data_IF_378187120572
#
_entry.id   IF_378187120572
#
_cell.length_a   1.000
_cell.length_b   1.000
_cell.length_c   1.000
_cell.angle_alpha   90.00
_cell.angle_beta   90.00
_cell.angle_gamma   90.00
#
_symmetry.space_group_name_H-M   'P 1'
#
loop_
_entity.id
_entity.type
_entity.pdbx_description
1 polymer ?
#
# COMPACT_ATOMS: atom_id res chain seq x y z
N UNK A 1 -12.02 31.51 -3.47
CA UNK A 1 -12.31 30.27 -4.79
C UNK A 1 -11.63 30.77 -5.59
N UNK A 2 -11.64 29.90 -6.78
CA UNK A 2 -11.10 30.09 -8.26
C UNK A 2 -12.09 29.71 -8.85
N UNK A 3 -11.56 30.36 -9.86
CA UNK A 3 -12.12 30.50 -11.28
C UNK A 3 -11.90 29.25 -12.39
N UNK A 4 -12.65 28.59 -13.04
CA UNK A 4 -12.38 27.90 -13.65
C UNK A 4 -10.90 28.07 -14.71
N UNK A 5 -10.91 29.20 -15.42
CA UNK A 5 -9.52 29.47 -16.15
C UNK A 5 -8.53 29.55 -15.03
N UNK A 6 -8.43 30.35 -13.62
CA UNK A 6 -7.36 30.09 -13.08
C UNK A 6 -6.77 28.76 -12.64
N UNK A 7 -7.98 27.89 -12.40
CA UNK A 7 -8.18 26.32 -12.06
C UNK A 7 -6.89 25.82 -13.47
N UNK A 8 -7.62 26.15 -14.35
CA UNK A 8 -7.33 25.30 -15.59
C UNK A 8 -5.60 25.91 -16.03
N UNK A 9 -5.43 27.06 -15.85
CA UNK A 9 -3.55 27.94 -15.69
C UNK A 9 -3.38 27.58 -14.63
N UNK A 10 -3.53 27.40 -13.41
CA UNK A 10 -2.22 26.28 -12.28
C UNK A 10 -1.89 25.24 -12.77
N UNK A 11 -3.29 24.11 -13.30
CA UNK A 11 -3.15 23.05 -13.82
C UNK A 11 -2.13 22.84 -14.94
N UNK A 12 -2.24 23.87 -16.22
CA UNK A 12 -1.34 23.81 -17.29
C UNK A 12 0.19 23.75 -16.75
N UNK A 13 -0.01 25.15 -15.75
CA UNK A 13 1.44 25.27 -15.55
C UNK A 13 2.41 24.47 -14.20
N UNK A 14 1.66 23.55 -14.00
CA UNK A 14 2.29 22.06 -12.83
C UNK A 14 2.67 21.23 -14.16
N UNK A 15 1.48 21.40 -15.02
CA UNK A 15 1.98 19.68 -15.85
C UNK A 15 2.58 19.89 -16.56
N UNK A 16 3.10 21.72 -17.67
CA UNK A 16 3.90 22.18 -18.18
C UNK A 16 5.40 21.68 -18.36
N UNK A 17 6.27 20.41 -19.15
CA UNK A 17 7.71 19.88 -18.70
C UNK A 17 7.26 18.63 -17.91
N UNK A 18 6.13 17.91 -17.63
CA UNK A 18 6.30 17.25 -16.36
C UNK A 18 5.97 16.17 -16.74
N UNK A 19 4.89 15.83 -18.11
CA UNK A 19 3.80 15.13 -18.13
C UNK A 19 4.48 15.17 -19.85
N UNK A 20 4.20 13.92 -20.61
CA UNK A 20 4.25 13.96 -21.97
C UNK A 20 2.81 14.79 -22.47
N UNK A 21 3.23 15.37 -23.75
CA UNK A 21 2.13 15.99 -24.48
C UNK A 21 0.51 15.60 -24.40
N UNK A 22 1.17 13.71 -24.77
CA UNK A 22 -0.94 13.88 -24.89
C UNK A 22 -1.17 13.65 -23.29
N UNK A 23 -1.05 13.22 -22.08
CA UNK A 23 -1.35 13.26 -21.17
C UNK A 23 -1.66 14.64 -20.65
N UNK A 24 -0.21 15.80 -21.00
CA UNK A 24 -0.73 17.24 -21.04
C UNK A 24 -2.34 17.44 -21.49
N UNK A 25 -2.81 17.20 -22.52
CA UNK A 25 -3.60 17.82 -23.32
C UNK A 25 -4.98 17.01 -22.94
N UNK A 26 -4.77 15.69 -22.36
CA UNK A 26 -5.74 15.16 -22.25
C UNK A 26 -6.71 15.55 -20.31
N UNK A 27 -5.53 15.94 -19.65
CA UNK A 27 -5.40 16.17 -18.20
C UNK A 27 -6.37 17.82 -18.51
N UNK A 28 -5.94 18.77 -19.37
CA UNK A 28 -6.33 20.00 -19.48
C UNK A 28 -7.93 19.94 -19.98
N UNK A 29 -7.77 19.13 -21.42
CA UNK A 29 -9.44 19.03 -21.83
C UNK A 29 -10.42 18.36 -20.67
N UNK A 30 -9.79 17.10 -20.30
CA UNK A 30 -10.67 16.49 -18.86
C UNK A 30 -11.30 17.80 -18.04
N UNK A 31 -10.32 18.45 -16.96
CA UNK A 31 -11.20 19.32 -16.19
C UNK A 31 -11.66 20.00 -16.69
N UNK A 32 -11.14 20.87 -17.60
CA UNK A 32 -11.95 21.86 -18.40
C UNK A 32 -13.43 21.28 -19.00
N UNK A 33 -13.90 20.08 -19.52
CA UNK A 33 -14.92 19.96 -19.90
C UNK A 33 -15.92 19.44 -18.62
N UNK A 34 -15.22 18.71 -17.52
CA UNK A 34 -15.33 18.58 -16.22
C UNK A 34 -16.53 19.66 -15.25
N UNK A 35 -15.47 21.02 -15.67
CA UNK A 35 -16.08 22.18 -14.87
C UNK A 35 -17.09 22.45 -15.83
N UNK A 36 -17.02 22.39 -16.97
CA UNK A 36 -17.90 23.06 -18.06
C UNK A 36 -19.44 22.25 -17.51
N UNK A 37 -19.16 20.74 -17.93
CA UNK A 37 -20.39 19.95 -17.56
C UNK A 37 -21.24 20.31 -16.16
N UNK A 38 -20.43 20.43 -15.28
CA UNK A 38 -20.88 20.69 -13.87
C UNK A 38 -21.76 21.74 -13.35
N UNK A 39 -21.01 23.10 -14.49
CA UNK A 39 -21.52 24.32 -14.47
C UNK A 39 -23.00 24.06 -15.12
N UNK A 40 -23.14 23.51 -16.42
CA UNK A 40 -24.14 23.58 -17.26
C UNK A 40 -25.09 22.40 -16.22
N UNK A 41 -25.40 21.83 -15.45
CA UNK A 41 -25.97 21.03 -14.11
C UNK A 41 -26.45 21.96 -13.28
N UNK A 42 -25.89 23.24 -13.22
CA UNK A 42 -26.75 24.05 -12.66
C UNK A 42 -25.46 24.59 -10.85
N UNK A 43 -24.53 23.73 -11.04
CA UNK A 43 -23.68 24.43 -10.38
C UNK A 43 -22.66 25.43 -10.79
N UNK A 44 -22.84 26.22 -9.23
CA UNK A 44 -21.05 27.58 -9.36
C UNK A 44 -19.97 26.83 -9.73
N UNK A 45 -19.49 28.00 -10.40
CA UNK A 45 -17.90 27.92 -10.61
C UNK A 45 -16.80 27.44 -9.41
N UNK A 46 -17.44 27.97 -8.27
CA UNK A 46 -16.71 27.70 -7.37
C UNK A 46 -17.38 26.48 -6.28
N UNK A 47 -18.53 25.96 -6.76
CA UNK A 47 -18.77 25.24 -5.56
C UNK A 47 -18.25 23.67 -6.73
N UNK A 48 -17.99 23.84 -7.90
CA UNK A 48 -17.06 23.16 -8.47
C UNK A 48 -15.68 23.23 -8.45
N UNK A 49 -14.86 23.88 -8.46
CA UNK A 49 -13.72 24.19 -8.10
C UNK A 49 -13.01 23.77 -6.77
N UNK A 50 -14.37 24.32 -5.87
CA UNK A 50 -14.03 23.45 -4.39
C UNK A 50 -14.46 22.12 -4.09
N UNK A 51 -14.75 21.40 -5.44
CA UNK A 51 -15.56 20.39 -4.90
C UNK A 51 -13.73 19.24 -5.40
N UNK A 52 -13.64 20.00 -6.66
CA UNK A 52 -12.21 19.76 -7.10
C UNK A 52 -10.81 18.86 -6.31
N UNK A 53 -11.14 20.54 -5.78
CA UNK A 53 -10.05 21.15 -4.80
C UNK A 53 -9.01 21.98 -5.54
N UNK A 54 -7.20 21.34 -5.08
CA UNK A 54 -6.28 21.84 -5.20
C UNK A 54 -5.84 21.80 -7.00
N UNK A 55 -5.65 22.53 -7.98
CA UNK A 55 -5.21 22.11 -9.51
C UNK A 55 -4.16 21.58 -9.11
N UNK A 56 -2.91 21.93 -8.17
CA UNK A 56 -1.77 21.30 -7.80
C UNK A 56 -1.42 20.02 -7.33
N UNK A 57 -2.57 19.71 -6.39
CA UNK A 57 -2.79 18.19 -6.27
C UNK A 57 -2.91 17.30 -7.36
N UNK A 58 -4.11 17.61 -7.88
CA UNK A 58 -4.04 17.71 -9.34
C UNK A 58 -3.27 16.99 -10.15
N UNK A 59 -2.23 17.70 -10.21
CA UNK A 59 -1.25 18.04 -10.82
C UNK A 59 0.04 17.00 -10.49
N UNK A 60 0.04 17.01 -9.16
CA UNK A 60 1.16 16.22 -8.61
C UNK A 60 0.54 14.78 -8.77
N UNK A 61 -0.68 14.31 -8.66
CA UNK A 61 -1.03 12.76 -8.61
C UNK A 61 -0.59 12.50 -10.21
N UNK A 62 -1.32 12.98 -11.24
CA UNK A 62 -1.05 13.03 -12.59
C UNK A 62 0.84 12.55 -12.85
N UNK A 63 1.50 13.43 -12.89
CA UNK A 63 2.67 13.19 -12.88
C UNK A 63 3.21 12.05 -11.70
N UNK A 64 3.33 12.28 -10.83
CA UNK A 64 3.22 11.14 -9.92
C UNK A 64 2.50 9.08 -10.28
N UNK A 65 1.74 9.77 -11.42
CA UNK A 65 0.94 8.34 -11.76
C UNK A 65 1.70 7.88 -13.38
N UNK A 66 2.53 8.73 -13.95
CA UNK A 66 3.38 8.60 -15.26
C UNK A 66 4.84 8.18 -15.12
N UNK A 67 5.32 8.98 -13.90
CA UNK A 67 6.83 8.38 -13.18
C UNK A 67 6.78 7.41 -11.87
N UNK A 68 6.65 5.85 -12.54
CA UNK A 68 6.36 4.96 -11.83
C UNK A 68 7.52 5.31 -10.34
N UNK A 69 7.04 5.21 -9.17
CA UNK A 69 7.27 5.05 -7.92
C UNK A 69 8.97 5.15 -7.38
N UNK A 70 10.01 5.90 -8.18
CA UNK A 70 11.63 5.30 -8.24
C UNK A 70 11.88 6.55 -7.98
N UNK A 71 11.27 8.15 -7.85
CA UNK A 71 11.41 9.48 -7.51
C UNK A 71 10.74 9.86 -6.75
N UNK A 72 9.57 9.75 -6.38
CA UNK A 72 8.74 10.28 -5.58
C UNK A 72 9.31 11.42 -4.39
N UNK A 73 10.78 10.95 -3.58
CA UNK A 73 11.18 11.18 -2.76
C UNK A 73 11.67 12.70 -2.66
N UNK A 74 12.11 13.06 -3.98
CA UNK A 74 13.24 14.61 -4.06
C UNK A 74 12.43 15.34 -4.36
N UNK A 75 11.66 15.26 -5.50
CA UNK A 75 10.56 16.40 -6.10
C UNK A 75 9.62 16.84 -5.42
N UNK A 76 9.08 16.06 -4.23
CA UNK A 76 7.73 16.51 -3.72
C UNK A 76 8.40 17.94 -2.89
N UNK A 77 10.32 17.57 -2.47
CA UNK A 77 10.56 19.06 -1.56
C UNK A 77 10.97 20.03 -2.76
N UNK A 78 10.98 20.15 -3.76
CA UNK A 78 11.22 20.88 -5.12
C UNK A 78 9.52 21.77 -5.09
N UNK A 79 9.01 21.60 -5.22
CA UNK A 79 7.38 22.07 -5.49
C UNK A 79 6.74 22.88 -4.29
N UNK A 80 6.90 22.37 -3.27
CA UNK A 80 6.62 22.76 -1.35
C UNK A 80 7.70 24.11 -1.50
N UNK A 81 8.90 23.73 -2.05
CA UNK A 81 9.87 25.17 -1.91
C UNK A 81 9.41 26.16 -2.66
N UNK A 82 8.47 26.29 -3.88
CA UNK A 82 7.81 26.70 -4.98
C UNK A 82 6.85 27.82 -4.40
N UNK A 83 6.08 26.97 -3.28
CA UNK A 83 4.84 27.39 -2.79
C UNK A 83 5.17 28.28 -1.34
N UNK A 84 6.40 28.44 -0.57
CA UNK A 84 6.70 29.56 0.33
C UNK A 84 6.67 31.03 0.04
N UNK A 85 6.33 31.39 -0.77
CA UNK A 85 6.20 32.92 -1.09
C UNK A 85 4.78 33.33 -1.21
N UNK A 86 3.54 32.46 -1.38
CA UNK A 86 2.35 33.09 -1.36
C UNK A 86 1.75 32.66 0.12
N UNK A 87 1.81 33.39 1.14
CA UNK A 87 0.71 33.57 1.64
C UNK A 87 0.61 32.62 2.61
N UNK A 88 0.86 32.45 3.38
CA UNK A 88 0.13 32.65 5.53
C UNK A 88 -1.59 32.05 5.20
N UNK A 89 -1.83 30.55 4.88
CA UNK A 89 -3.31 30.15 5.59
C UNK A 89 -2.59 29.09 6.36
N UNK A 90 -2.36 29.39 7.33
CA UNK A 90 -2.48 27.95 8.66
C UNK A 90 -3.51 27.82 9.23
N UNK A 91 -3.85 26.09 8.83
CA UNK A 91 -4.92 25.71 9.11
C UNK A 91 -5.13 23.79 8.76
N UNK A 92 -4.26 24.07 7.59
CA UNK A 92 -4.41 22.55 6.97
C UNK A 92 -3.28 21.89 6.65
N UNK A 93 -2.06 21.74 7.85
CA UNK A 93 -1.08 21.39 8.14
C UNK A 93 -1.41 20.24 9.05
N UNK A 94 -2.12 20.18 9.65
CA UNK A 94 -2.42 18.98 10.77
C UNK A 94 -3.35 17.94 10.37
N UNK A 95 -3.97 17.96 9.20
CA UNK A 95 -5.07 16.76 8.64
C UNK A 95 -4.18 15.90 7.99
N UNK A 96 -3.51 16.74 6.94
CA UNK A 96 -2.98 16.08 5.96
C UNK A 96 -1.50 15.20 6.51
N UNK A 97 -1.07 15.51 7.26
CA UNK A 97 0.22 14.58 7.86
C UNK A 97 -0.54 13.52 8.74
N UNK A 98 -1.78 13.09 9.02
CA UNK A 98 -1.93 12.00 9.80
C UNK A 98 -2.44 11.23 8.43
N UNK A 99 -2.47 11.04 7.12
CA UNK A 99 -3.00 10.09 5.69
C UNK A 99 -1.73 10.15 5.27
N UNK A 100 -0.85 10.60 5.41
CA UNK A 100 0.59 10.40 4.39
C UNK A 100 1.69 9.80 5.26
N UNK A 101 1.25 8.93 6.61
CA UNK A 101 1.70 7.80 6.90
C UNK A 101 2.00 6.63 6.38
N UNK A 102 2.01 7.16 4.89
CA UNK A 102 3.01 5.91 4.50
C UNK A 102 4.09 5.45 5.59
N UNK A 103 3.76 5.06 6.81
CA UNK A 103 4.15 3.69 6.49
C UNK A 103 4.69 2.63 5.28
N UNK A 104 6.01 3.20 5.08
CA UNK A 104 7.10 2.39 4.35
C UNK A 104 6.80 2.03 5.24
N UNK A 105 6.46 0.37 5.18
CA UNK A 105 6.52 -0.74 5.62
C UNK A 105 7.86 -1.17 5.06
N UNK A 106 9.29 -0.71 5.10
CA UNK A 106 10.33 -1.03 4.80
C UNK A 106 10.87 -2.97 5.03
N UNK A 107 10.79 -2.90 3.66
CA UNK A 107 11.24 -4.52 3.29
C UNK A 107 11.39 -5.37 4.31
N UNK A 108 11.62 -4.74 5.70
CA UNK A 108 12.00 -5.81 6.36
C UNK A 108 10.93 -6.01 7.74
N UNK A 109 10.25 -5.44 7.53
CA UNK A 109 8.84 -5.53 8.28
C UNK A 109 8.02 -6.65 7.83
N UNK A 110 7.81 -6.81 6.30
CA UNK A 110 7.20 -8.06 5.60
C UNK A 110 7.92 -9.17 6.19
N UNK A 111 9.52 -8.95 5.96
CA UNK A 111 10.14 -9.94 6.42
C UNK A 111 9.82 -10.90 7.72
N UNK A 112 9.74 -9.79 8.63
CA UNK A 112 9.78 -9.89 10.24
C UNK A 112 8.58 -10.87 10.45
N UNK A 113 7.59 -10.48 10.00
CA UNK A 113 6.07 -11.08 9.47
C UNK A 113 6.08 -12.93 8.72
N UNK A 114 6.88 -12.87 7.78
CA UNK A 114 7.34 -13.81 6.94
C UNK A 114 7.98 -14.97 8.03
N UNK A 115 9.01 -14.23 8.99
CA UNK A 115 10.23 -14.59 9.70
C UNK A 115 9.53 -15.60 10.87
N UNK A 116 8.35 -14.35 11.64
CA UNK A 116 7.31 -15.18 12.41
C UNK A 116 6.23 -16.19 12.44
N UNK A 117 6.11 -15.93 10.76
CA UNK A 117 5.67 -17.29 10.12
C UNK A 117 5.70 -18.74 10.06
N UNK A 118 7.21 -18.47 9.81
CA UNK A 118 8.47 -19.67 9.68
C UNK A 118 8.73 -20.27 11.16
N UNK A 119 9.09 -19.26 12.06
CA UNK A 119 9.42 -19.76 13.17
C UNK A 119 8.10 -20.73 13.91
N UNK A 120 7.19 -20.21 13.66
CA UNK A 120 5.60 -20.73 14.53
C UNK A 120 5.45 -22.05 13.79
N UNK A 121 5.19 -21.89 12.08
CA UNK A 121 5.35 -23.15 12.03
C UNK A 121 6.57 -24.52 12.17
N UNK A 122 7.36 -23.85 12.11
CA UNK A 122 8.70 -24.62 12.92
C UNK A 122 8.55 -24.96 13.82
N UNK A 123 7.51 -24.10 15.04
CA UNK A 123 7.45 -25.16 16.65
C UNK A 123 6.56 -25.72 16.61
N UNK A 124 5.26 -25.82 15.59
CA UNK A 124 4.33 -26.73 15.58
C UNK A 124 5.00 -28.20 15.02
N UNK A 125 5.86 -28.13 13.95
CA UNK A 125 6.67 -29.35 13.54
C UNK A 125 7.75 -30.14 14.27
N UNK A 126 8.18 -29.35 15.61
CA UNK A 126 8.57 -29.78 16.81
C UNK A 126 7.96 -30.29 17.27
N UNK A 127 6.92 -29.53 17.89
CA UNK A 127 5.82 -30.47 18.80
C UNK A 127 5.56 -31.72 18.17
N UNK A 128 5.08 -31.49 16.86
CA UNK A 128 4.67 -33.04 16.24
C UNK A 128 5.46 -34.04 15.97
N UNK A 129 7.26 -33.67 15.95
CA UNK A 129 7.79 -34.39 15.96
C UNK A 129 8.11 -34.85 17.40
N UNK A 130 8.40 -34.18 18.19
CA UNK A 130 8.03 -34.98 19.31
C UNK A 130 7.41 -35.81 20.29
N UNK A 131 5.88 -35.64 19.35
CA UNK A 131 4.64 -36.35 19.84
C UNK A 131 4.89 -37.36 19.53
N UNK A 132 5.31 -37.70 17.77
CA UNK A 132 5.80 -38.85 17.16
C UNK A 132 6.81 -39.97 18.00
N UNK A 133 7.68 -39.25 18.51
CA UNK A 133 9.17 -39.28 18.86
C UNK A 133 8.77 -40.34 20.02
N UNK A 134 7.74 -39.58 21.14
CA UNK A 134 7.63 -40.34 22.37
C UNK A 134 6.49 -41.31 21.83
N UNK A 135 5.58 -41.51 21.31
CA UNK A 135 4.66 -42.45 20.57
C UNK A 135 5.27 -43.32 20.34
N UNK A 136 6.36 -43.47 19.14
CA UNK A 136 7.10 -44.67 19.10
C UNK A 136 8.29 -45.05 20.34
N UNK A 137 8.49 -44.14 21.10
CA UNK A 137 9.25 -44.78 22.34
C UNK A 137 8.78 -45.60 22.96
N UNK A 138 7.32 -45.33 23.25
CA UNK A 138 6.66 -46.17 23.90
C UNK A 138 5.67 -47.24 23.55
N UNK A 139 5.59 -47.25 22.16
CA UNK A 139 5.02 -47.75 21.36
C UNK A 139 6.11 -49.49 20.75
N UNK A 140 6.96 -48.76 20.90
CA UNK A 140 8.72 -49.44 20.57
C UNK A 140 8.26 -51.00 22.22
N UNK A 141 8.54 -50.42 22.66
CA UNK A 141 8.73 -51.46 24.11
C UNK A 141 7.39 -52.42 23.67
N UNK A 142 6.11 -51.95 24.10
CA UNK A 142 4.51 -52.67 23.58
C UNK A 142 4.74 -53.74 22.72
N UNK A 143 5.25 -53.35 21.78
CA UNK A 143 5.48 -54.43 20.41
C UNK A 143 6.13 -54.95 20.36
N UNK A 144 7.46 -54.64 20.73
CA UNK A 144 8.60 -55.98 21.11
C UNK A 144 8.18 -57.23 22.38
N UNK A 145 7.26 -56.45 23.38
CA UNK A 145 6.68 -57.65 24.43
C UNK A 145 5.45 -58.46 23.72
N UNK A 146 4.62 -57.99 22.32
CA UNK A 146 3.73 -58.54 22.12
C UNK A 146 4.36 -59.63 20.84
N UNK A 147 5.32 -59.36 20.26
CA UNK A 147 6.32 -60.16 19.28
C UNK A 147 6.93 -61.21 20.21
N UNK A 148 7.31 -60.95 21.14
CA UNK A 148 7.80 -62.22 22.18
C UNK A 148 6.87 -62.86 22.98
N UNK A 149 5.76 -62.54 23.21
CA UNK A 149 4.43 -63.08 23.09
C UNK A 149 4.08 -64.14 22.36
N UNK A 150 3.73 -63.39 21.31
CA UNK A 150 3.73 -64.64 19.69
C UNK A 150 4.05 -65.06 19.48
N UNK A 151 5.64 -65.17 19.85
CA UNK A 151 6.88 -65.84 19.56
C UNK A 151 6.69 -66.91 20.65
N UNK A 152 6.54 -67.23 21.78
CA UNK A 152 6.58 -68.11 22.65
C UNK A 152 5.34 -68.59 22.92
N UNK A 153 4.19 -68.41 22.52
CA UNK A 153 2.53 -68.78 21.92
C UNK A 153 2.59 -69.69 20.51
N UNK A 154 3.47 -69.51 19.22
CA UNK A 154 3.99 -70.21 18.58
C UNK A 154 4.85 -71.35 18.66
N UNK A 155 5.37 -71.39 19.36
CA UNK A 155 6.65 -72.13 20.09
C UNK A 155 6.12 -73.42 21.10
N UNK A 156 4.73 -72.95 21.58
CA UNK A 156 4.55 -73.86 22.74
C UNK A 156 3.45 -74.17 22.14
N UNK A 157 2.70 -73.65 20.79
CA UNK A 157 1.48 -74.48 19.64
C UNK A 157 2.00 -75.57 19.03
N UNK A 158 3.66 -75.52 19.28
CA UNK A 158 4.25 -76.63 18.49
C UNK A 158 4.74 -77.78 19.35
#
# INVERSE_FOLDING_TARGET
PMTKQQFIQELSECLLNEVDSQEYHSSIEYYSNYIETEIRKGKSEEEVTMELGSPRLIAKTIIDSQLGKENQKERVSYYERRDEDADQREAQKDIFHIFWNQRELKWYEKLGVLLVLIFVIGIILTILGVAISLLVHVILPIVAILIVVRFLYQLFRK
#
